data_IF_877785645081
#
_entry.id   IF_877785645081
#
_cell.length_a   1.000
_cell.length_b   1.000
_cell.length_c   1.000
_cell.angle_alpha   90.00
_cell.angle_beta   90.00
_cell.angle_gamma   90.00
#
_symmetry.space_group_name_H-M   'P 1'
#
loop_
_entity.id
_entity.type
_entity.pdbx_description
1 polymer ?
#
# COMPACT_ATOMS: atom_id res chain seq x y z
N UNK A 1 1.15 -14.14 -12.86
CA UNK A 1 0.64 -14.10 -11.51
C UNK A 1 0.42 -13.26 -10.98
N UNK A 2 -1.10 -12.46 -10.54
CA UNK A 2 -0.86 -11.91 -9.42
C UNK A 2 -0.34 -12.23 -7.68
N UNK A 3 -0.19 -11.25 -7.16
CA UNK A 3 0.06 -11.11 -5.71
C UNK A 3 -0.52 -11.75 -4.88
N UNK A 4 -2.45 -11.63 -5.35
CA UNK A 4 -3.38 -11.72 -4.54
C UNK A 4 -3.99 -12.61 -5.40
N UNK A 5 -4.64 -12.93 -4.53
CA UNK A 5 -5.94 -14.60 -5.28
C UNK A 5 -7.40 -13.29 -5.94
N UNK A 6 -8.33 -12.18 -4.72
CA UNK A 6 -8.64 -11.52 -4.58
C UNK A 6 -8.62 -10.47 -5.44
N UNK A 7 -9.93 -10.02 -6.25
CA UNK A 7 -9.31 -8.50 -6.54
C UNK A 7 -10.33 -7.50 -5.81
N UNK A 8 -9.57 -6.16 -5.97
CA UNK A 8 -9.89 -5.05 -4.99
C UNK A 8 -11.37 -5.22 -4.27
N UNK A 9 -12.50 -5.34 -4.47
CA UNK A 9 -13.45 -5.13 -4.37
C UNK A 9 -13.71 -6.05 -2.77
N UNK A 10 -13.41 -7.20 -3.35
CA UNK A 10 -13.30 -7.88 -2.24
C UNK A 10 -11.83 -7.94 -1.03
N UNK A 11 -10.66 -7.29 -1.27
CA UNK A 11 -10.01 -7.53 -0.46
C UNK A 11 -10.03 -5.53 0.49
N UNK A 12 -10.75 -4.64 -0.35
CA UNK A 12 -11.86 -3.76 0.69
C UNK A 12 -12.74 -4.40 1.42
N UNK A 13 -13.55 -5.33 0.75
CA UNK A 13 -14.68 -5.78 1.63
C UNK A 13 -14.09 -6.75 2.96
N UNK A 14 -12.66 -7.11 2.58
CA UNK A 14 -12.04 -7.98 3.72
C UNK A 14 -11.38 -7.21 4.85
N UNK A 15 -11.59 -5.91 4.56
CA UNK A 15 -10.93 -4.77 5.38
C UNK A 15 -9.72 -4.45 4.79
N UNK A 16 -8.81 -4.98 3.84
CA UNK A 16 -7.55 -4.47 3.19
C UNK A 16 -8.02 -3.06 3.23
N UNK A 17 -6.77 -2.18 3.42
CA UNK A 17 -7.22 -0.18 3.94
C UNK A 17 -6.13 0.25 2.95
N UNK A 18 -4.63 -0.67 2.60
CA UNK A 18 -3.40 -0.09 1.99
C UNK A 18 -4.19 -1.05 0.57
N UNK A 19 -3.48 -0.45 -0.50
CA UNK A 19 -3.49 -1.32 -1.67
C UNK A 19 -2.13 -0.70 -2.18
N UNK A 20 -1.19 -1.65 -3.14
CA UNK A 20 -0.30 -1.43 -3.40
C UNK A 20 -0.41 -1.70 -5.25
N UNK A 21 -0.27 -0.55 -5.66
CA UNK A 21 -0.73 -0.75 -7.56
C UNK A 21 0.48 -0.09 -8.37
N UNK A 22 0.71 -1.57 -9.33
CA UNK A 22 1.96 -1.07 -9.67
C UNK A 22 1.58 -0.68 -11.35
N UNK A 23 2.08 0.23 -11.89
CA UNK A 23 1.38 1.25 -12.76
C UNK A 23 2.38 1.58 -14.20
N UNK A 24 1.80 1.52 -15.11
CA UNK A 24 2.98 1.17 -16.68
C UNK A 24 2.00 1.89 -17.56
N UNK A 25 2.62 2.45 -18.45
CA UNK A 25 2.03 3.08 -19.68
C UNK A 25 0.41 1.49 -20.69
N UNK A 26 -0.18 2.07 -20.84
CA UNK A 26 -1.41 1.43 -21.17
C UNK A 26 -1.11 1.10 -22.82
N UNK A 27 -2.29 0.70 -23.26
CA UNK A 27 -1.90 0.29 -24.68
C UNK A 27 -2.08 1.60 -25.50
N UNK A 28 -2.51 2.60 -25.69
CA UNK A 28 -2.51 4.14 -25.69
C UNK A 28 -2.13 4.84 -25.01
N UNK A 29 -1.85 5.94 -25.31
CA UNK A 29 -1.10 7.58 -24.58
C UNK A 29 -1.85 7.25 -23.23
N UNK A 30 -3.24 7.72 -23.66
CA UNK A 30 -3.52 8.31 -22.00
C UNK A 30 -4.31 6.92 -21.44
N UNK A 31 -4.10 5.43 -21.41
CA UNK A 31 -4.48 4.41 -21.02
C UNK A 31 -3.29 4.36 -19.80
N UNK A 32 -3.24 3.63 -18.39
CA UNK A 32 -2.77 2.92 -17.28
C UNK A 32 -3.26 1.63 -17.37
N UNK A 33 -2.12 0.98 -17.31
CA UNK A 33 -2.27 -0.75 -16.76
C UNK A 33 -1.71 -0.77 -15.73
N UNK A 34 -2.31 -1.68 -15.00
CA UNK A 34 -1.59 -2.60 -13.60
C UNK A 34 -0.79 -3.83 -13.91
N UNK A 35 0.48 -3.74 -13.83
CA UNK A 35 1.05 -4.57 -14.23
C UNK A 35 2.46 -5.05 -13.47
N UNK A 36 2.68 -6.05 -12.83
CA UNK A 36 3.52 -6.97 -12.08
C UNK A 36 4.75 -8.51 -12.90
N UNK A 37 5.82 -7.96 -12.98
CA UNK A 37 6.67 -7.08 -13.42
C UNK A 37 6.62 -6.48 -14.81
N UNK A 38 5.66 -6.65 -15.52
CA UNK A 38 5.23 -6.46 -16.45
C UNK A 38 4.02 -6.92 -17.24
N UNK A 39 3.33 -6.57 -18.06
CA UNK A 39 1.84 -7.22 -18.53
C UNK A 39 1.78 -8.55 -18.85
N UNK A 40 3.31 -8.84 -19.59
CA UNK A 40 2.99 -10.50 -19.88
C UNK A 40 2.65 -11.29 -18.89
N UNK A 41 3.49 -11.11 -17.90
CA UNK A 41 3.57 -11.71 -16.67
C UNK A 41 2.23 -11.45 -15.98
N UNK A 42 2.22 -10.16 -15.49
CA UNK A 42 0.50 -10.03 -14.88
C UNK A 42 -0.38 -8.88 -15.68
N UNK A 43 -1.62 -9.17 -15.93
CA UNK A 43 -2.19 -7.70 -16.05
C UNK A 43 -3.74 -7.82 -15.22
N UNK A 44 -2.90 -6.69 -14.25
CA UNK A 44 -4.43 -6.21 -13.35
C UNK A 44 -5.33 -5.67 -13.98
N UNK A 45 -5.33 -5.16 -15.33
CA UNK A 45 -6.49 -4.42 -15.87
C UNK A 45 -5.76 -2.62 -15.99
N UNK A 46 -7.02 -2.06 -16.44
CA UNK A 46 -7.28 -0.59 -16.41
C UNK A 46 -6.87 0.21 -14.74
N UNK A 47 -5.86 1.23 -14.11
CA UNK A 47 -5.94 1.74 -13.63
C UNK A 47 -7.45 2.98 -13.43
N UNK A 48 -7.97 3.42 -14.18
CA UNK A 48 -9.34 3.80 -14.46
C UNK A 48 -9.99 3.04 -13.53
N UNK A 49 -10.46 1.73 -14.52
CA UNK A 49 -11.26 0.85 -13.56
C UNK A 49 -11.11 0.11 -12.35
N UNK A 50 -9.84 0.06 -11.77
CA UNK A 50 -9.54 0.08 -10.34
C UNK A 50 -10.34 1.34 -9.35
N UNK A 51 -9.60 2.25 -10.14
CA UNK A 51 -9.92 3.59 -9.18
C UNK A 51 -11.42 4.03 -8.78
N UNK A 52 -12.21 3.61 -9.92
CA UNK A 52 -13.59 3.09 -10.06
C UNK A 52 -14.09 2.45 -8.93
N UNK A 53 -13.80 0.94 -8.98
CA UNK A 53 -14.25 0.21 -8.06
C UNK A 53 -13.59 0.78 -6.11
N UNK A 54 -12.50 1.49 -6.37
CA UNK A 54 -12.43 2.13 -4.76
C UNK A 54 -13.51 3.23 -4.64
N UNK A 55 -13.45 3.96 -5.41
CA UNK A 55 -14.90 4.97 -5.86
C UNK A 55 -16.01 4.47 -5.43
N UNK A 56 -16.54 3.60 -5.91
CA UNK A 56 -17.97 3.09 -5.26
C UNK A 56 -17.71 2.60 -4.38
N UNK A 57 -16.49 1.44 -4.00
CA UNK A 57 -16.91 1.43 -2.59
C UNK A 57 -16.30 2.38 -1.44
N UNK A 58 -15.91 3.68 -1.73
CA UNK A 58 -15.59 4.42 -0.86
C UNK A 58 -17.50 5.35 -0.49
N UNK A 59 -17.65 5.63 -1.67
CA UNK A 59 -19.75 5.80 -1.80
C UNK A 59 -20.31 5.12 -0.70
N UNK A 60 -20.21 3.77 -0.26
CA UNK A 60 -20.90 3.31 0.46
C UNK A 60 -20.37 2.91 1.92
N UNK A 61 -19.17 3.35 1.97
CA UNK A 61 -18.17 2.75 3.26
C UNK A 61 -17.08 4.61 3.87
N UNK A 62 -18.17 5.65 4.04
CA UNK A 62 -17.77 6.79 4.16
C UNK A 62 -17.12 6.64 5.36
N UNK A 63 -16.84 5.72 6.73
CA UNK A 63 -16.05 5.79 7.79
C UNK A 63 -15.12 4.87 7.64
N UNK A 64 -14.49 5.20 6.05
CA UNK A 64 -12.92 4.46 5.95
C UNK A 64 -12.10 5.21 5.12
N UNK A 65 -10.93 5.05 5.43
CA UNK A 65 -9.86 5.82 4.65
C UNK A 65 -9.04 4.46 3.86
N UNK A 66 -8.81 4.53 2.85
CA UNK A 66 -8.08 3.63 1.66
C UNK A 66 -6.93 4.72 1.55
N UNK A 67 -5.78 4.25 1.20
CA UNK A 67 -4.57 4.13 1.08
C UNK A 67 -4.00 3.54 -0.33
N UNK A 68 -3.50 4.17 -0.87
CA UNK A 68 -2.93 3.45 -2.10
C UNK A 68 -1.25 4.20 -2.44
N UNK A 69 -0.46 3.22 -2.75
CA UNK A 69 0.96 3.37 -3.22
C UNK A 69 1.11 3.53 -4.37
N UNK A 70 1.46 4.10 -5.59
CA UNK A 70 1.57 3.78 -7.11
C UNK A 70 3.46 3.68 -7.09
N UNK A 71 3.54 2.77 -7.73
CA UNK A 71 4.89 2.36 -8.22
C UNK A 71 4.58 2.42 -9.61
N UNK A 72 5.98 3.10 -9.93
CA UNK A 72 6.00 2.95 -11.79
C UNK A 72 6.71 1.88 -12.00
N UNK A 73 6.42 0.99 -12.60
CA UNK A 73 6.84 -0.49 -13.18
C UNK A 73 7.77 0.30 -14.64
N UNK A 74 8.39 -0.54 -15.35
CA UNK A 74 9.16 -0.46 -16.50
C UNK A 74 9.17 0.73 -17.52
N UNK A 75 8.04 1.08 -17.79
CA UNK A 75 7.40 1.84 -18.95
C UNK A 75 6.27 2.74 -18.14
N UNK A 76 7.11 3.64 -17.92
CA UNK A 76 6.41 4.52 -17.15
C UNK A 76 5.48 4.99 -17.81
N UNK A 77 3.91 5.41 -16.78
CA UNK A 77 2.52 5.76 -17.73
C UNK A 77 3.17 7.48 -17.85
N UNK A 78 2.54 8.10 -18.77
CA UNK A 78 2.34 9.43 -18.66
C UNK A 78 1.89 10.47 -17.74
N UNK A 79 2.61 11.20 -16.70
CA UNK A 79 1.69 11.86 -15.61
C UNK A 79 0.02 12.45 -16.10
N UNK A 80 -0.17 12.71 -17.20
CA UNK A 80 -1.59 13.78 -17.39
C UNK A 80 -2.60 12.19 -17.61
N UNK A 81 -1.96 11.10 -18.30
CA UNK A 81 -2.44 9.89 -18.55
C UNK A 81 -3.48 9.19 -16.99
N UNK A 82 -2.26 9.34 -15.90
CA UNK A 82 -2.89 8.84 -14.58
C UNK A 82 -3.71 9.86 -14.04
N UNK A 83 -3.53 11.23 -14.19
CA UNK A 83 -4.14 12.34 -13.46
C UNK A 83 -6.34 12.31 -14.43
N UNK A 84 -6.00 12.17 -15.50
CA UNK A 84 -6.85 11.56 -16.52
C UNK A 84 -8.27 10.11 -15.84
N UNK A 85 -7.17 9.42 -15.19
CA UNK A 85 -7.15 8.34 -14.50
C UNK A 85 -8.22 8.34 -13.59
N UNK A 86 -7.77 9.15 -12.61
CA UNK A 86 -8.73 9.84 -11.46
C UNK A 86 -9.98 10.42 -11.72
N UNK A 87 -9.59 11.19 -12.71
CA UNK A 87 -10.72 12.51 -13.04
C UNK A 87 -11.84 11.34 -13.51
N UNK A 88 -11.82 10.53 -14.55
CA UNK A 88 -12.41 9.55 -15.41
C UNK A 88 -13.46 8.93 -14.19
N UNK A 89 -12.23 8.12 -13.44
CA UNK A 89 -13.05 7.23 -12.29
C UNK A 89 -14.06 8.12 -11.05
N UNK A 90 -13.75 9.74 -11.11
CA UNK A 90 -14.52 10.18 -10.19
C UNK A 90 -13.37 10.37 -8.40
N UNK A 91 -12.82 9.11 -8.44
CA UNK A 91 -11.98 8.94 -7.37
C UNK A 91 -10.98 10.16 -6.64
N UNK A 92 -11.34 11.33 -7.43
CA UNK A 92 -10.34 12.52 -7.48
C UNK A 92 -11.08 13.23 -6.34
N UNK A 93 -12.12 12.99 -6.37
CA UNK A 93 -13.23 13.99 -5.14
C UNK A 93 -12.91 13.13 -3.51
N UNK A 94 -11.95 12.27 -3.14
CA UNK A 94 -11.90 11.40 -2.25
C UNK A 94 -10.15 11.72 -1.68
N UNK A 95 -9.63 12.98 -2.61
CA UNK A 95 -7.99 12.73 -2.52
C UNK A 95 -7.45 13.70 -1.43
N UNK A 96 -6.75 13.04 -0.65
CA UNK A 96 -6.47 14.26 0.57
C UNK A 96 -5.26 14.94 -0.07
N UNK A 97 -5.65 16.30 -0.45
CA UNK A 97 -5.03 16.79 -1.32
C UNK A 97 -3.32 17.42 -0.50
N UNK A 98 -2.49 16.93 -1.38
CA UNK A 98 -0.75 17.44 -0.93
C UNK A 98 -0.21 17.04 0.93
N UNK A 99 0.73 16.76 0.91
CA UNK A 99 1.43 16.53 2.06
C UNK A 99 1.27 17.35 3.09
N UNK A 100 0.77 17.21 4.19
CA UNK A 100 0.63 17.91 5.67
C UNK A 100 1.90 18.26 6.04
N UNK A 101 2.26 19.61 6.44
CA UNK A 101 3.00 20.55 6.74
C UNK A 101 3.71 20.41 7.94
N UNK A 102 2.60 19.76 9.04
CA UNK A 102 3.52 19.61 10.83
C UNK A 102 2.80 18.20 10.54
N UNK A 103 1.35 18.09 10.38
CA UNK A 103 0.99 16.57 11.09
C UNK A 103 -0.25 15.75 9.87
N UNK A 104 0.26 15.11 10.29
CA UNK A 104 -1.47 14.23 9.34
C UNK A 104 -2.66 14.53 10.11
N UNK A 105 -3.32 14.64 9.29
CA UNK A 105 -4.82 14.89 9.71
C UNK A 105 -5.40 13.15 10.75
N UNK A 106 -5.98 13.50 11.11
CA UNK A 106 -6.73 12.31 11.84
C UNK A 106 -7.36 11.55 10.71
N UNK A 107 -7.95 10.20 11.10
CA UNK A 107 -9.09 9.24 10.27
C UNK A 107 -10.31 9.99 10.37
N UNK A 108 -10.17 10.74 11.36
CA UNK A 108 -11.76 11.13 11.85
C UNK A 108 -11.73 12.80 10.75
N UNK A 109 -10.60 13.12 10.96
CA UNK A 109 -11.02 14.94 10.29
C UNK A 109 -10.70 14.46 8.63
N UNK A 110 -10.29 13.10 8.22
CA UNK A 110 -10.17 13.14 6.75
C UNK A 110 -11.73 12.58 6.60
N UNK A 111 -12.14 11.28 6.98
CA UNK A 111 -13.95 11.62 6.74
C UNK A 111 -14.72 12.53 7.19
N UNK A 112 -14.56 13.49 8.19
CA UNK A 112 -15.49 14.25 8.36
C UNK A 112 -15.26 15.71 7.07
N UNK A 113 -14.19 15.59 6.21
CA UNK A 113 -13.53 16.12 5.30
C UNK A 113 -14.03 15.73 3.30
N UNK A 114 -14.15 14.26 4.02
CA UNK A 114 -14.66 13.82 3.00
C UNK A 114 -13.29 13.56 1.91
N UNK A 115 -12.03 13.66 2.33
CA UNK A 115 -10.54 13.21 2.14
C UNK A 115 -10.15 11.68 2.17
N UNK A 116 -10.58 10.90 1.59
CA UNK A 116 -10.37 9.38 2.86
C UNK A 116 -9.80 8.47 1.62
N UNK A 117 -9.38 9.53 0.37
CA UNK A 117 -8.27 8.61 -0.38
C UNK A 117 -6.48 9.24 -0.52
N UNK A 118 -5.87 8.87 0.19
CA UNK A 118 -4.71 8.91 0.53
C UNK A 118 -3.65 8.52 -0.70
N UNK A 119 -2.82 8.90 -1.44
CA UNK A 119 -2.55 8.72 -2.62
C UNK A 119 -0.71 9.12 -2.93
N UNK A 120 0.04 8.05 -2.44
CA UNK A 120 2.03 8.13 -2.50
C UNK A 120 1.94 7.63 -3.72
N UNK A 121 3.26 8.40 -4.36
CA UNK A 121 3.83 8.02 -5.61
C UNK A 121 5.71 7.67 -5.52
N UNK A 122 5.95 7.28 -5.71
CA UNK A 122 7.25 6.90 -6.30
C UNK A 122 7.98 7.39 -7.47
N UNK A 123 7.07 8.05 -7.97
CA UNK A 123 7.57 8.46 -9.59
C UNK A 123 7.42 10.54 -9.14
N UNK A 124 8.90 10.79 -9.42
CA UNK A 124 9.22 12.38 -9.43
C UNK A 124 8.45 13.08 -10.54
N UNK A 125 8.04 12.45 -11.59
CA UNK A 125 7.65 13.44 -12.40
C UNK A 125 5.99 13.11 -12.56
N UNK A 126 5.14 12.41 -11.94
CA UNK A 126 4.26 12.27 -11.61
C UNK A 126 3.52 13.19 -10.56
N UNK A 127 4.52 13.42 -9.55
CA UNK A 127 4.51 14.16 -8.19
C UNK A 127 4.76 15.74 -8.59
N UNK A 128 5.47 15.65 -9.16
CA UNK A 128 5.78 16.85 -10.04
C UNK A 128 4.45 17.41 -11.08
N UNK A 129 4.16 16.58 -11.50
CA UNK A 129 3.40 17.08 -12.56
C UNK A 129 1.78 16.91 -11.78
N UNK A 130 1.70 17.67 -10.67
CA UNK A 130 0.45 17.08 -9.99
C UNK A 130 -0.11 18.54 -9.34
N UNK A 131 -0.61 19.18 -10.29
CA UNK A 131 -1.35 20.51 -9.90
C UNK A 131 -2.36 20.84 -9.09
N UNK A 132 -3.12 19.68 -8.68
CA UNK A 132 -3.96 19.64 -7.57
C UNK A 132 -3.28 19.16 -6.35
N UNK A 133 -2.03 18.34 -6.11
CA UNK A 133 -1.77 17.64 -5.13
C UNK A 133 -2.26 16.30 -4.72
N UNK A 134 -2.65 15.89 -5.70
CA UNK A 134 -2.92 13.93 -4.94
C UNK A 134 -2.47 13.42 -5.20
N UNK A 135 -0.76 13.17 -5.25
CA UNK A 135 0.27 12.23 -5.29
C UNK A 135 0.63 13.03 -4.10
N UNK A 136 1.08 12.10 -2.76
CA UNK A 136 1.88 12.13 -1.72
C UNK A 136 3.59 12.11 -2.54
N UNK A 137 4.84 12.41 -2.10
CA UNK A 137 6.30 11.75 -2.73
C UNK A 137 6.37 10.69 -1.69
N UNK A 138 6.30 9.29 -2.36
CA UNK A 138 7.07 8.09 -1.50
C UNK A 138 7.95 8.39 -1.31
N UNK A 139 9.63 8.91 -1.78
CA UNK A 139 10.12 9.02 -1.26
C UNK A 139 10.37 10.59 -0.24
N UNK A 140 11.11 10.08 1.13
CA UNK A 140 10.74 11.04 2.25
C UNK A 140 9.53 11.05 3.04
N UNK A 141 8.71 10.24 2.61
CA UNK A 141 7.15 10.40 3.27
C UNK A 141 7.20 8.67 3.96
N UNK A 142 7.56 7.98 2.69
CA UNK A 142 7.06 6.74 3.34
C UNK A 142 8.55 5.69 3.68
N UNK A 143 8.75 5.08 4.70
CA UNK A 143 10.11 4.72 5.08
C UNK A 143 9.74 3.10 4.93
N UNK A 144 9.88 2.36 3.73
CA UNK A 144 9.56 1.00 3.32
C UNK A 144 10.96 0.32 3.66
N UNK A 145 10.74 -0.52 4.51
CA UNK A 145 12.05 -1.80 4.53
C UNK A 145 12.28 -1.79 3.04
N UNK A 146 13.76 -2.44 3.31
CA UNK A 146 14.46 -2.76 1.75
C UNK A 146 13.92 -4.35 2.15
N UNK A 147 13.42 -4.71 0.73
CA UNK A 147 12.89 -6.00 0.43
C UNK A 147 14.24 -6.34 -1.00
N UNK A 148 14.24 -7.51 -1.54
CA UNK A 148 12.88 -8.32 -1.44
C UNK A 148 13.40 -9.30 -0.56
N UNK A 149 12.42 -10.60 -0.15
CA UNK A 149 13.01 -11.20 0.92
C UNK A 149 12.98 -12.52 -0.08
N UNK A 150 13.96 -13.73 0.52
CA UNK A 150 13.57 -14.85 -0.47
C UNK A 150 13.49 -15.95 0.75
N UNK A 151 13.52 -15.89 1.56
CA UNK A 151 12.99 -16.30 3.36
C UNK A 151 12.82 -15.87 4.29
N UNK A 152 11.85 -16.17 4.80
CA UNK A 152 11.31 -15.54 6.33
C UNK A 152 12.52 -14.96 7.69
N UNK A 153 13.58 -15.81 7.56
CA UNK A 153 14.73 -15.05 8.83
C UNK A 153 15.26 -13.52 7.94
N UNK A 154 14.84 -12.88 6.69
CA UNK A 154 15.35 -11.89 6.08
C UNK A 154 14.46 -10.27 7.22
N UNK A 155 13.35 -11.28 7.00
CA UNK A 155 12.39 -10.17 7.40
C UNK A 155 12.91 -9.37 8.74
N UNK A 156 12.87 -7.92 8.67
CA UNK A 156 13.82 -6.95 10.08
C UNK A 156 12.85 -6.11 9.95
N UNK A 157 12.73 -5.16 11.26
CA UNK A 157 12.33 -4.23 11.80
C UNK A 157 13.16 -2.58 11.11
N UNK A 158 13.90 -2.93 10.23
CA UNK A 158 14.55 -1.91 10.09
C UNK A 158 15.45 -0.98 10.43
N UNK A 159 16.41 -0.27 9.55
CA UNK A 159 16.97 0.70 10.53
C UNK A 159 16.37 1.79 10.86
N UNK A 160 17.20 2.33 11.99
CA UNK A 160 15.96 3.20 12.69
C UNK A 160 16.24 4.67 12.50
N UNK A 161 16.69 5.50 11.22
CA UNK A 161 17.04 6.58 11.27
C UNK A 161 15.43 7.24 10.99
N UNK A 162 14.56 7.27 11.93
CA UNK A 162 13.22 7.50 11.49
C UNK A 162 12.98 8.91 11.45
N UNK A 163 12.60 9.52 10.34
CA UNK A 163 11.69 11.14 10.80
C UNK A 163 10.36 10.72 11.37
N UNK A 164 10.28 11.56 12.33
CA UNK A 164 8.69 11.47 12.78
C UNK A 164 7.65 11.61 11.70
N UNK A 165 7.69 11.96 11.09
CA UNK A 165 6.76 12.46 9.87
C UNK A 165 6.20 11.34 9.11
N UNK A 166 7.40 9.88 8.84
CA UNK A 166 7.09 9.19 7.90
C UNK A 166 6.73 8.17 8.17
N UNK A 167 5.27 7.67 6.95
CA UNK A 167 4.80 6.23 7.41
C UNK A 167 5.49 5.25 7.30
N UNK A 168 5.63 4.06 7.90
CA UNK A 168 6.14 3.18 8.25
C UNK A 168 5.41 1.99 7.43
N UNK A 169 5.89 1.53 5.98
CA UNK A 169 5.74 0.20 5.64
C UNK A 169 6.44 -0.88 5.99
N UNK A 170 5.77 -1.74 6.41
CA UNK A 170 6.97 -3.14 6.73
C UNK A 170 6.78 -4.19 5.43
N UNK A 171 7.25 -5.05 4.66
CA UNK A 171 7.20 -5.61 4.12
C UNK A 171 7.04 -7.18 4.41
N UNK A 172 6.11 -7.87 4.68
CA UNK A 172 6.09 -9.50 5.13
C UNK A 172 5.65 -10.29 3.94
N UNK A 173 6.76 -10.44 2.92
CA UNK A 173 5.82 -11.79 1.68
C UNK A 173 7.76 -12.43 1.55
N UNK A 174 7.52 -13.36 0.86
CA UNK A 174 8.79 -13.76 0.14
C UNK A 174 8.44 -14.01 -1.46
N UNK A 175 9.61 -13.82 -1.81
CA UNK A 175 9.77 -13.50 -3.86
C UNK A 175 10.76 -14.97 -3.67
N UNK A 176 10.37 -15.22 -4.96
CA UNK A 176 10.88 -15.92 -6.23
C UNK A 176 11.29 -16.15 -7.46
N UNK A 177 12.30 -16.33 -8.18
CA UNK A 177 12.56 -16.39 -9.59
C UNK A 177 11.37 -17.25 -10.26
N UNK A 178 10.96 -17.18 -11.02
CA UNK A 178 10.06 -17.83 -11.59
C UNK A 178 9.67 -17.61 -13.30
N UNK A 179 9.74 -18.56 -13.92
CA UNK A 179 9.37 -18.30 -15.37
C UNK A 179 8.40 -18.46 -15.86
N UNK A 180 7.88 -17.53 -16.37
CA UNK A 180 6.27 -17.10 -17.19
C UNK A 180 6.38 -17.15 -18.61
N UNK A 181 5.51 -17.99 -19.15
CA UNK A 181 5.40 -17.56 -20.63
C UNK A 181 6.69 -17.23 -21.61
N UNK A 182 7.83 -18.26 -21.13
CA UNK A 182 9.16 -18.05 -21.68
C UNK A 182 10.04 -17.40 -21.25
N UNK A 183 9.23 -16.08 -20.29
CA UNK A 183 10.26 -15.02 -19.43
C UNK A 183 10.64 -15.28 -18.37
N UNK A 184 12.32 -15.19 -17.87
CA UNK A 184 12.19 -15.57 -16.54
C UNK A 184 11.97 -13.85 -15.61
N UNK A 185 11.71 -14.23 -14.71
CA UNK A 185 11.55 -13.20 -13.74
C UNK A 185 11.84 -12.94 -12.23
N UNK A 186 12.41 -12.02 -11.63
CA UNK A 186 13.10 -12.11 -10.64
C UNK A 186 11.83 -11.71 -9.61
N UNK A 187 11.96 -11.78 -8.21
CA UNK A 187 10.86 -10.87 -7.30
C UNK A 187 9.51 -11.45 -7.53
N UNK A 188 9.25 -12.76 -8.20
CA UNK A 188 7.73 -12.99 -7.81
C UNK A 188 7.34 -13.45 -7.02
N UNK A 189 5.83 -13.04 -6.18
CA UNK A 189 5.56 -13.94 -5.19
C UNK A 189 5.57 -15.36 -4.77
N UNK A 190 6.03 -15.54 -4.28
CA UNK A 190 6.25 -17.04 -3.78
C UNK A 190 4.72 -17.80 -2.99
N UNK A 191 3.82 -18.46 -3.85
CA UNK A 191 2.83 -19.12 -3.27
C UNK A 191 2.72 -20.19 -2.61
N UNK A 192 4.10 -20.63 -1.71
CA UNK A 192 3.31 -21.78 -0.99
C UNK A 192 4.10 -21.00 0.56
N UNK A 193 3.54 -22.36 1.51
CA UNK A 193 3.40 -21.85 2.75
C UNK A 193 2.97 -20.84 3.35
N UNK A 194 2.14 -20.42 2.75
CA UNK A 194 1.39 -19.00 2.68
C UNK A 194 0.66 -19.03 4.38
N UNK A 195 0.12 -19.67 4.41
CA UNK A 195 -1.00 -20.44 5.82
C UNK A 195 0.06 -20.01 7.03
N UNK A 196 1.70 -20.49 7.31
CA UNK A 196 2.85 -20.21 7.96
C UNK A 196 3.22 -18.71 7.95
N UNK A 197 3.60 -18.25 6.48
CA UNK A 197 4.07 -16.81 6.17
C UNK A 197 2.86 -16.09 7.06
N UNK A 198 2.15 -15.89 6.16
CA UNK A 198 0.74 -15.12 6.57
C UNK A 198 -0.34 -15.51 8.26
N UNK A 199 0.10 -16.13 8.98
CA UNK A 199 -0.38 -16.46 10.05
C UNK A 199 0.81 -16.65 10.92
N UNK A 200 0.92 -17.25 11.66
CA UNK A 200 1.95 -17.12 12.99
C UNK A 200 3.47 -16.36 12.85
N UNK A 201 4.11 -16.49 11.79
CA UNK A 201 5.59 -15.51 10.97
C UNK A 201 5.16 -14.31 11.21
N UNK A 202 3.79 -13.86 10.66
CA UNK A 202 2.92 -12.21 10.17
C UNK A 202 3.25 -12.17 11.97
N UNK A 203 2.18 -12.62 13.59
CA UNK A 203 1.94 -11.83 13.96
C UNK A 203 3.20 -11.64 14.70
N UNK A 204 4.31 -12.67 14.97
CA UNK A 204 5.45 -12.84 15.26
C UNK A 204 6.41 -11.91 14.68
N UNK A 205 6.38 -11.29 13.58
CA UNK A 205 7.14 -10.22 12.92
C UNK A 205 6.56 -8.70 13.59
N UNK A 206 4.90 -8.66 13.45
CA UNK A 206 4.27 -7.85 13.50
C UNK A 206 4.76 -7.09 15.68
N UNK A 207 4.62 -8.14 16.18
CA UNK A 207 4.46 -8.21 17.22
C UNK A 207 6.18 -7.76 18.30
N UNK A 208 7.14 -8.34 17.37
CA UNK A 208 8.66 -8.12 17.98
C UNK A 208 8.83 -6.58 17.23
N UNK A 209 8.22 -6.24 16.22
CA UNK A 209 8.48 -4.94 15.60
C UNK A 209 8.10 -3.52 16.60
N UNK A 210 6.88 -4.13 16.92
CA UNK A 210 5.95 -2.93 17.43
C UNK A 210 6.54 -3.08 19.04
N UNK A 211 7.06 -4.48 19.70
CA UNK A 211 7.30 -4.07 20.98
C UNK A 211 8.91 -4.57 21.38
N UNK A 212 9.40 -4.86 20.87
CA UNK A 212 10.79 -5.06 20.80
C UNK A 212 11.52 -3.58 20.69
N UNK A 213 10.71 -2.71 19.67
CA UNK A 213 11.85 -1.50 19.33
C UNK A 213 11.13 -0.07 19.35
N UNK A 214 9.53 -0.32 20.40
CA UNK A 214 8.70 0.51 20.39
C UNK A 214 8.25 1.75 18.99
N UNK A 215 8.07 0.79 18.00
CA UNK A 215 7.68 1.31 16.69
C UNK A 215 6.39 1.15 16.41
N UNK A 216 5.98 2.43 15.84
CA UNK A 216 4.94 2.43 15.41
C UNK A 216 4.36 1.85 13.75
N UNK A 217 3.64 0.68 13.29
CA UNK A 217 3.91 0.55 12.20
C UNK A 217 2.37 0.65 11.50
N UNK A 218 2.37 1.70 10.68
CA UNK A 218 1.54 1.82 9.59
C UNK A 218 0.84 0.95 8.73
N UNK A 219 1.68 0.24 8.30
CA UNK A 219 1.51 -1.21 7.00
C UNK A 219 2.26 -2.14 7.17
N UNK A 220 1.72 -3.50 6.66
CA UNK A 220 2.76 -4.26 6.51
C UNK A 220 2.15 -4.85 5.17
N UNK A 221 3.02 -5.17 4.62
CA UNK A 221 3.13 -5.50 3.13
C UNK A 221 2.89 -7.16 3.01
N UNK A 222 1.85 -7.53 2.79
CA UNK A 222 1.89 -8.66 2.40
C UNK A 222 1.22 -9.12 0.99
N UNK A 223 1.64 -10.50 0.34
CA UNK A 223 1.37 -11.35 -0.72
C UNK A 223 0.31 -12.27 -0.33
N UNK A 224 -0.78 -12.59 -1.19
CA UNK A 224 -1.70 -13.47 -0.97
C UNK A 224 -2.55 -13.55 0.89
N UNK A 225 -3.01 -12.45 0.98
CA UNK A 225 -3.28 -11.64 2.00
C UNK A 225 -4.70 -13.17 2.90
N UNK A 226 -5.47 -13.41 1.74
CA UNK A 226 -6.85 -14.31 1.97
C UNK A 226 -6.34 -15.82 2.55
N UNK A 227 -4.98 -15.57 2.55
CA UNK A 227 -3.99 -17.56 3.13
C UNK A 227 -3.10 -17.06 4.14
N UNK A 228 -3.99 -17.78 4.98
CA UNK A 228 -3.32 -17.36 6.86
C UNK A 228 -4.49 -16.87 7.71
N UNK A 229 -3.89 -16.05 8.38
CA UNK A 229 -4.73 -14.95 9.00
C UNK A 229 -3.71 -13.58 9.66
N UNK A 230 -3.66 -12.39 8.68
CA UNK A 230 -2.98 -10.99 9.23
C UNK A 230 -4.16 -10.78 9.43
N UNK A 231 -5.42 -10.55 9.46
CA UNK A 231 -6.26 -9.90 10.23
C UNK A 231 -6.50 -9.59 11.85
N UNK A 232 -6.49 -10.83 12.83
CA UNK A 232 -6.14 -10.98 13.74
C UNK A 232 -5.17 -10.34 14.30
N UNK A 233 -3.87 -10.62 13.86
CA UNK A 233 -2.63 -9.60 14.61
C UNK A 233 -2.70 -8.54 14.47
N UNK A 234 -3.42 -7.69 13.38
CA UNK A 234 -3.69 -6.75 12.89
C UNK A 234 -4.77 -5.46 13.66
N UNK A 235 -5.32 -6.56 14.16
CA UNK A 235 -6.42 -6.10 14.88
C UNK A 235 -6.01 -5.82 16.52
N UNK A 236 -5.36 -6.83 17.26
CA UNK A 236 -4.40 -6.88 18.34
C UNK A 236 -3.35 -5.75 18.62
N UNK A 237 -2.80 -5.47 17.47
CA UNK A 237 -1.77 -4.63 17.23
C UNK A 237 -2.66 -2.86 17.66
N UNK A 238 -3.57 -2.94 16.71
CA UNK A 238 -4.26 -1.54 17.05
C UNK A 238 -4.65 -1.73 18.49
N UNK A 239 -5.61 -2.92 18.95
CA UNK A 239 -5.33 -2.26 20.56
C UNK A 239 -4.40 -1.97 21.72
N UNK A 240 -3.75 -2.52 21.36
CA UNK A 240 -2.58 -2.19 22.26
C UNK A 240 -2.02 -0.31 22.92
N UNK A 241 -1.94 -0.13 23.66
CA UNK A 241 -1.86 1.15 24.22
C UNK A 241 -0.56 1.36 23.71
N UNK A 242 -0.49 3.25 23.83
CA UNK A 242 0.86 3.87 22.82
C UNK A 242 2.18 3.43 23.67
N UNK A 243 3.62 3.34 23.35
CA UNK A 243 4.58 3.25 23.80
C UNK A 243 4.39 4.77 24.99
N UNK A 244 4.95 4.51 26.01
CA UNK A 244 4.67 5.60 26.97
C UNK A 244 5.55 6.66 26.75
N UNK A 245 6.45 6.92 25.60
CA UNK A 245 7.45 7.82 25.25
C UNK A 245 6.65 9.13 24.65
N UNK A 246 7.29 9.88 24.86
CA UNK A 246 7.13 11.47 24.27
C UNK A 246 6.49 11.47 23.04
N UNK A 247 6.82 10.99 22.02
CA UNK A 247 6.80 10.79 20.57
C UNK A 247 4.90 10.59 20.56
N UNK A 248 3.93 9.94 21.66
CA UNK A 248 2.84 10.10 21.93
C UNK A 248 2.00 11.39 21.58
N UNK A 249 2.46 12.61 21.42
CA UNK A 249 2.42 13.64 20.84
C UNK A 249 1.86 13.82 19.46
N UNK A 250 2.91 13.10 18.86
CA UNK A 250 3.49 13.22 17.38
C UNK A 250 1.86 12.38 16.01
N UNK A 251 2.05 11.71 16.61
CA UNK A 251 0.60 10.80 15.83
C UNK A 251 -0.48 10.06 16.45
N UNK A 252 -1.54 10.83 17.00
CA UNK A 252 -2.50 10.29 17.70
C UNK A 252 -3.53 9.19 16.62
N UNK A 253 -3.10 9.66 15.31
CA UNK A 253 -4.15 9.36 14.54
C UNK A 253 -4.09 8.98 13.32
N UNK A 254 -3.31 7.71 12.80
CA UNK A 254 -3.10 7.10 11.75
C UNK A 254 -2.92 5.77 12.06
N UNK A 255 -4.00 5.61 12.69
CA UNK A 255 -4.14 3.98 13.54
C UNK A 255 -5.60 3.01 12.91
N UNK A 256 -5.51 2.62 11.70
CA UNK A 256 -5.13 1.54 11.16
C UNK A 256 -4.32 0.78 10.84
N UNK A 257 -3.75 -0.14 11.58
CA UNK A 257 -2.31 -1.00 11.31
C UNK A 257 -3.26 -1.73 9.88
N UNK A 258 -3.80 -0.76 8.71
CA UNK A 258 -4.21 -1.58 7.68
C UNK A 258 -3.22 -2.61 7.02
N UNK A 259 -3.42 -3.52 6.37
CA UNK A 259 -2.86 -4.96 5.92
C UNK A 259 -2.37 -3.95 4.38
N UNK A 260 -1.42 -3.87 4.28
CA UNK A 260 -1.31 -3.01 3.07
C UNK A 260 -1.28 -4.63 2.27
N UNK A 261 -1.65 -5.26 0.66
CA UNK A 261 -1.50 -6.06 -0.03
C UNK A 261 -1.80 -5.71 -0.90
N UNK A 262 -0.14 -5.99 -1.53
CA UNK A 262 0.44 -5.80 -2.84
C UNK A 262 -0.59 -6.46 -4.15
N UNK A 263 -1.26 -5.68 -4.72
CA UNK A 263 -1.98 -6.39 -6.00
C UNK A 263 -1.34 -6.32 -7.63
#
# INVERSE_FOLDING_TARGET
>A
MGTQYFGIQQQLNDGIRGLHLNITQGATASDVSLCYPDCNAYNGGSLRDTLTIVKNWLDTNQRDVVTIFLESALLKASPAAVLKAFADSGADKYVLMGKPAAAWPSLESMIGNHTTLVVFSDDAGLVAANPKGYFIPHPNTVLRLDGPFTYGAEWTCGPWNRRYESILVIPHYIVQTATYNGATYNNMPYPFNLGTTNGYQFEFHAITCRGGQSIWINFMEVDYYSEGDVKTPTLKLNALPYPNDNVANFYPQFFDATVEVVG
#
